data_IF_740706599420
#
_entry.id   IF_740706599420
#
_cell.length_a   1.000
_cell.length_b   1.000
_cell.length_c   1.000
_cell.angle_alpha   90.00
_cell.angle_beta   90.00
_cell.angle_gamma   90.00
#
_symmetry.space_group_name_H-M   'P 1'
#
loop_
_entity.id
_entity.type
_entity.pdbx_description
1 polymer ?
#
# COMPACT_ATOMS: atom_id res chain seq x y z
N UNK A 1 35.70 -7.13 -14.77
CA UNK A 1 35.43 -6.92 -13.55
C UNK A 1 34.66 -5.68 -12.90
N UNK A 2 35.39 -4.91 -13.03
CA UNK A 2 34.91 -3.33 -12.52
C UNK A 2 33.38 -2.64 -13.24
N UNK A 3 33.58 -3.11 -14.61
CA UNK A 3 32.09 -2.22 -15.08
C UNK A 3 31.03 -3.46 -14.72
N UNK A 4 31.02 -4.31 -14.36
CA UNK A 4 29.72 -5.19 -13.54
C UNK A 4 29.23 -4.55 -12.56
N UNK A 5 30.83 -4.30 -11.48
CA UNK A 5 30.18 -3.63 -9.83
C UNK A 5 29.84 -2.06 -10.07
N UNK A 6 30.33 -1.43 -11.19
CA UNK A 6 29.59 0.21 -11.81
C UNK A 6 28.16 -0.32 -12.15
N UNK A 7 28.17 -1.49 -12.79
CA UNK A 7 26.63 -1.35 -13.94
C UNK A 7 25.04 -1.61 -12.62
N UNK A 8 26.35 -2.25 -11.64
CA UNK A 8 25.61 -3.01 -10.58
C UNK A 8 25.32 -2.06 -9.02
N UNK A 9 26.27 -0.76 -9.19
CA UNK A 9 26.16 0.24 -8.56
C UNK A 9 24.95 1.14 -8.68
N UNK A 10 24.91 1.53 -10.41
CA UNK A 10 24.18 2.45 -10.93
C UNK A 10 22.11 2.47 -10.81
N UNK A 11 22.47 0.90 -11.18
CA UNK A 11 21.15 -0.10 -11.02
C UNK A 11 20.54 0.12 -9.03
N UNK A 12 21.74 -0.24 -8.59
CA UNK A 12 21.19 -0.05 -6.93
C UNK A 12 20.73 1.30 -6.64
N UNK A 13 21.80 2.70 -7.41
CA UNK A 13 21.49 3.68 -7.03
C UNK A 13 19.98 4.01 -8.03
N UNK A 14 19.60 4.07 -8.98
CA UNK A 14 18.62 4.11 -9.79
C UNK A 14 17.22 3.07 -8.72
N UNK A 15 17.26 1.99 -8.41
CA UNK A 15 16.26 1.04 -7.68
C UNK A 15 16.15 2.67 -6.73
N UNK A 16 17.09 3.04 -5.79
CA UNK A 16 17.14 3.56 -4.48
C UNK A 16 16.37 5.07 -4.78
N UNK A 17 16.43 6.04 -6.35
CA UNK A 17 15.86 6.80 -6.73
C UNK A 17 14.39 6.80 -6.62
N UNK A 18 14.31 5.27 -7.57
CA UNK A 18 12.73 5.03 -7.74
C UNK A 18 11.91 4.62 -6.50
N UNK A 19 12.31 3.71 -5.39
CA UNK A 19 11.99 3.99 -4.29
C UNK A 19 11.74 5.58 -3.79
N UNK A 20 12.98 6.52 -3.60
CA UNK A 20 12.38 7.71 -3.16
C UNK A 20 11.35 8.28 -4.20
N UNK A 21 11.46 8.31 -5.00
CA UNK A 21 10.36 8.74 -6.22
C UNK A 21 9.14 8.25 -5.85
N UNK A 22 9.02 7.14 -5.54
CA UNK A 22 7.58 6.04 -4.77
C UNK A 22 7.32 7.22 -4.17
N UNK A 23 8.34 6.90 -2.81
CA UNK A 23 7.89 7.58 -1.73
C UNK A 23 7.40 8.75 -1.36
N UNK A 24 8.42 9.64 -2.39
CA UNK A 24 7.92 11.15 -2.45
C UNK A 24 6.53 11.82 -3.44
N UNK A 25 6.25 10.57 -4.20
CA UNK A 25 4.81 10.68 -5.04
C UNK A 25 3.68 9.99 -4.44
N UNK A 26 4.09 8.99 -3.11
CA UNK A 26 2.84 8.81 -2.59
C UNK A 26 2.93 9.47 -1.42
N UNK A 27 4.00 10.22 -1.00
CA UNK A 27 3.82 10.93 0.66
C UNK A 27 2.57 11.83 0.34
N UNK A 28 2.54 12.76 -0.52
CA UNK A 28 1.85 13.58 -0.46
C UNK A 28 -0.05 13.47 -0.43
N UNK A 29 -0.28 11.96 -1.08
CA UNK A 29 -1.74 11.56 -0.72
C UNK A 29 -1.74 11.33 0.16
N UNK A 30 -0.51 10.49 1.06
CA UNK A 30 -0.71 10.04 2.47
C UNK A 30 -1.32 10.99 3.67
N UNK A 31 -0.26 12.37 2.80
CA UNK A 31 -0.80 13.77 3.87
C UNK A 31 -1.98 13.75 3.97
N UNK A 32 -2.85 13.94 2.95
CA UNK A 32 -4.28 14.19 3.38
C UNK A 32 -5.34 13.02 4.00
N UNK A 33 -4.41 11.40 3.48
CA UNK A 33 -4.84 10.75 4.54
C UNK A 33 -4.64 10.44 5.46
N UNK A 34 -3.26 11.12 6.14
CA UNK A 34 -3.25 11.48 7.67
C UNK A 34 -4.00 12.60 8.19
N UNK A 35 -4.66 13.45 7.70
CA UNK A 35 -4.98 14.38 8.40
C UNK A 35 -6.45 13.44 8.86
N UNK A 36 -6.87 12.72 7.59
CA UNK A 36 -8.35 11.86 7.78
C UNK A 36 -8.64 11.07 8.69
N UNK A 37 -6.92 10.24 9.09
CA UNK A 37 -7.02 9.33 10.01
C UNK A 37 -6.99 10.01 11.65
N UNK A 38 -6.08 11.36 11.36
CA UNK A 38 -6.13 11.89 12.67
C UNK A 38 -6.69 12.47 13.56
N UNK A 39 -8.14 12.96 12.49
CA UNK A 39 -9.44 13.79 12.73
C UNK A 39 -10.36 12.79 13.83
N UNK A 40 -10.40 11.71 13.30
CA UNK A 40 -11.60 10.38 14.15
C UNK A 40 -10.64 10.22 15.62
N UNK A 41 -9.65 10.14 15.73
CA UNK A 41 -8.32 9.60 16.65
C UNK A 41 -8.87 11.07 17.37
N UNK A 42 -8.23 11.93 16.83
CA UNK A 42 -8.48 13.33 18.16
C UNK A 42 -9.91 13.49 18.74
N UNK A 43 -11.40 13.45 18.04
CA UNK A 43 -12.39 13.29 18.50
C UNK A 43 -12.57 12.14 19.41
N UNK A 44 -11.96 10.92 19.26
CA UNK A 44 -11.84 10.01 20.64
C UNK A 44 -10.97 10.30 21.61
N UNK A 45 -10.04 10.77 21.38
CA UNK A 45 -9.07 11.05 22.59
C UNK A 45 -9.58 12.77 23.48
N UNK A 46 -10.75 13.53 23.00
CA UNK A 46 -11.46 14.57 23.74
C UNK A 46 -12.40 14.24 24.09
N UNK A 47 -12.91 13.20 23.70
CA UNK A 47 -14.61 12.83 24.45
C UNK A 47 -14.56 12.65 25.85
N UNK A 48 -15.96 12.76 26.41
CA UNK A 48 -16.55 12.59 27.34
C UNK A 48 -16.09 10.79 27.56
N UNK A 49 -16.16 10.29 29.12
CA UNK A 49 -15.63 9.15 29.17
C UNK A 49 -16.55 8.22 28.84
N UNK A 50 -18.53 8.41 28.92
CA UNK A 50 -19.26 7.99 28.21
C UNK A 50 -19.14 7.46 26.77
N UNK A 51 -18.75 8.82 26.15
CA UNK A 51 -19.25 8.51 24.61
C UNK A 51 -17.91 7.77 24.18
N UNK A 52 -16.37 8.50 24.60
CA UNK A 52 -15.30 7.81 24.21
C UNK A 52 -15.05 6.25 24.63
N UNK A 53 -15.87 5.95 25.49
CA UNK A 53 -15.82 4.34 25.40
C UNK A 53 -16.92 3.81 24.19
N UNK A 54 -18.00 4.03 23.70
CA UNK A 54 -18.31 4.05 22.61
C UNK A 54 -17.52 4.19 21.46
N UNK A 55 -16.63 5.44 20.89
CA UNK A 55 -16.13 5.55 20.26
C UNK A 55 -14.46 4.67 20.10
N UNK A 56 -14.14 4.03 21.14
CA UNK A 56 -13.51 3.22 20.78
C UNK A 56 -13.91 1.48 20.77
N UNK A 57 -14.97 1.55 21.14
CA UNK A 57 -15.63 0.41 20.54
C UNK A 57 -15.89 0.31 18.95
N UNK A 58 -16.36 1.25 18.94
CA UNK A 58 -16.78 1.64 17.30
C UNK A 58 -14.96 1.48 16.36
N UNK A 59 -14.11 2.53 16.63
CA UNK A 59 -12.72 2.06 16.68
C UNK A 59 -12.02 0.99 16.25
N UNK A 60 -12.39 0.00 17.63
CA UNK A 60 -11.69 -1.33 17.60
C UNK A 60 -12.32 -2.02 16.34
N UNK A 61 -13.74 -1.72 16.27
CA UNK A 61 -14.85 -2.77 15.36
C UNK A 61 -14.05 -2.76 13.83
N UNK A 62 -14.11 -1.21 13.44
CA UNK A 62 -14.05 -0.50 12.43
C UNK A 62 -12.28 -1.19 12.18
N UNK A 63 -11.57 -1.12 12.62
CA UNK A 63 -9.68 -1.28 12.45
C UNK A 63 -9.67 -2.55 12.27
N UNK A 64 -10.72 -3.72 13.56
CA UNK A 64 -10.50 -4.89 12.63
C UNK A 64 -10.74 -5.06 11.54
N UNK A 65 -12.45 -4.99 10.90
CA UNK A 65 -12.83 -5.10 9.73
C UNK A 65 -12.07 -4.70 9.05
N UNK A 66 -11.30 -3.48 8.76
CA UNK A 66 -10.54 -3.69 7.98
C UNK A 66 -8.66 -3.55 7.90
N UNK A 67 -8.44 -4.69 8.91
CA UNK A 67 -7.21 -5.40 8.87
C UNK A 67 -7.83 -6.95 8.07
N UNK A 68 -8.69 -7.37 8.57
CA UNK A 68 -9.14 -8.72 7.82
C UNK A 68 -9.39 -8.35 6.43
N UNK A 69 -9.99 -7.26 5.70
CA UNK A 69 -10.15 -7.15 4.29
C UNK A 69 -8.78 -7.06 3.84
N UNK A 70 -7.97 -6.02 4.43
CA UNK A 70 -6.34 -6.22 4.05
C UNK A 70 -6.18 -7.66 3.58
N UNK A 71 -6.09 -8.62 4.63
CA UNK A 71 -5.53 -9.87 4.81
C UNK A 71 -6.19 -10.44 3.53
N UNK A 72 -7.42 -10.20 3.22
CA UNK A 72 -7.69 -11.29 2.11
C UNK A 72 -7.57 -10.41 1.01
N UNK A 73 -7.26 -9.41 0.79
CA UNK A 73 -6.81 -8.88 -0.38
C UNK A 73 -5.68 -8.91 -1.14
N UNK A 74 -5.04 -8.45 -0.11
CA UNK A 74 -3.68 -8.91 -0.01
C UNK A 74 -3.34 -10.40 -0.55
N UNK A 75 -3.90 -11.52 -0.18
CA UNK A 75 -4.12 -12.48 -0.18
C UNK A 75 -3.95 -12.78 -2.12
N UNK A 76 -5.17 -12.30 -2.27
CA UNK A 76 -5.85 -12.56 -3.39
C UNK A 76 -4.68 -11.58 -4.70
N UNK A 77 -4.27 -10.88 -4.11
CA UNK A 77 -2.91 -10.48 -4.56
C UNK A 77 -2.23 -11.17 -4.99
N UNK A 78 -1.38 -11.09 -3.74
CA UNK A 78 -0.37 -12.38 -4.02
C UNK A 78 -0.50 -13.61 -4.84
N UNK A 79 -1.64 -14.21 -5.05
CA UNK A 79 -2.33 -15.44 -5.54
C UNK A 79 -1.90 -14.73 -7.17
N UNK A 80 -2.77 -13.22 -7.70
CA UNK A 80 -2.23 -12.94 -9.13
C UNK A 80 -0.83 -13.07 -9.46
N UNK A 81 0.14 -12.48 -8.43
CA UNK A 81 1.37 -11.97 -8.46
C UNK A 81 2.18 -13.75 -8.92
N UNK A 82 1.81 -14.30 -8.06
CA UNK A 82 2.36 -16.00 -8.30
C UNK A 82 2.06 -16.57 -9.50
N UNK A 83 0.76 -16.60 -9.92
CA UNK A 83 0.06 -17.02 -11.44
C UNK A 83 0.80 -16.64 -12.40
N UNK A 84 0.71 -14.85 -12.21
CA UNK A 84 1.62 -14.34 -13.42
C UNK A 84 3.15 -15.03 -13.48
N UNK A 85 3.71 -15.72 -12.81
CA UNK A 85 4.88 -16.04 -12.93
C UNK A 85 5.16 -16.82 -13.67
N UNK A 86 4.09 -17.83 -14.22
CA UNK A 86 3.65 -18.75 -14.95
C UNK A 86 3.56 -18.31 -16.39
N UNK A 87 3.31 -16.85 -16.66
CA UNK A 87 2.96 -16.39 -18.08
C UNK A 87 4.39 -16.31 -19.25
N UNK A 88 4.23 -16.93 -20.54
CA UNK A 88 5.19 -17.06 -21.40
C UNK A 88 5.79 -15.84 -21.75
N UNK A 89 6.82 -15.85 -20.55
CA UNK A 89 7.92 -14.22 -21.33
C UNK A 89 8.57 -14.92 -21.92
N UNK A 90 8.75 -13.63 -22.79
CA UNK A 90 9.86 -13.34 -24.05
C UNK A 90 11.04 -14.27 -23.55
N UNK A 91 11.52 -14.99 -24.91
CA UNK A 91 13.05 -15.53 -25.20
C UNK A 91 13.93 -15.56 -24.22
N UNK A 92 14.54 -16.71 -23.49
CA UNK A 92 15.17 -16.55 -22.16
C UNK A 92 16.89 -16.09 -22.84
N UNK A 93 17.17 -14.44 -22.47
CA UNK A 93 18.17 -13.83 -22.72
C UNK A 93 18.30 -12.39 -22.07
N UNK A 94 16.99 -12.15 -22.24
CA UNK A 94 16.90 -10.31 -22.23
C UNK A 94 17.23 -9.86 -20.70
N UNK A 95 18.06 -9.04 -20.25
CA UNK A 95 18.04 -8.22 -19.34
C UNK A 95 16.90 -7.48 -18.49
N UNK A 96 15.91 -7.44 -19.22
CA UNK A 96 14.88 -6.81 -19.04
C UNK A 96 13.70 -7.74 -18.40
N UNK A 97 13.69 -8.77 -18.55
CA UNK A 97 12.92 -9.68 -17.96
C UNK A 97 13.35 -10.24 -16.42
N UNK A 98 14.40 -9.91 -16.58
CA UNK A 98 14.86 -9.94 -14.86
C UNK A 98 14.65 -9.12 -13.91
N UNK A 99 14.53 -8.11 -14.47
CA UNK A 99 13.91 -7.00 -14.17
C UNK A 99 12.65 -6.77 -14.08
N UNK A 100 11.30 -7.13 -14.27
CA UNK A 100 10.35 -7.30 -14.39
C UNK A 100 10.03 -8.38 -13.55
N UNK A 101 10.71 -9.49 -13.63
CA UNK A 101 10.48 -10.78 -12.79
C UNK A 101 11.10 -10.10 -10.79
N UNK A 102 12.13 -9.47 -10.89
CA UNK A 102 12.87 -8.56 -9.63
C UNK A 102 11.50 -7.89 -9.22
N UNK A 103 10.82 -6.98 -10.07
CA UNK A 103 9.43 -6.36 -9.54
C UNK A 103 8.71 -7.01 -8.91
N UNK A 104 8.21 -7.49 -9.66
CA UNK A 104 7.45 -8.93 -9.26
C UNK A 104 7.35 -9.97 -7.69
N UNK A 105 8.87 -10.16 -7.89
CA UNK A 105 9.37 -10.85 -6.31
C UNK A 105 9.11 -9.50 -5.26
N UNK A 106 9.46 -8.30 -5.75
CA UNK A 106 9.36 -7.11 -4.53
C UNK A 106 7.73 -6.99 -3.76
N UNK A 107 6.96 -7.46 -5.19
CA UNK A 107 5.44 -6.85 -5.21
C UNK A 107 4.92 -8.21 -4.24
N UNK A 108 5.30 -8.98 -4.38
CA UNK A 108 5.02 -10.22 -3.88
C UNK A 108 5.70 -10.11 -2.40
N UNK A 109 6.53 -9.67 -1.85
CA UNK A 109 7.22 -9.48 -0.41
C UNK A 109 6.11 -8.68 0.07
N UNK A 110 5.77 -7.62 -0.76
CA UNK A 110 5.06 -6.58 -0.10
C UNK A 110 3.57 -7.08 0.21
N UNK A 111 3.08 -7.18 -0.84
CA UNK A 111 1.83 -8.36 -0.33
C UNK A 111 1.83 -8.94 0.84
N UNK A 112 3.02 -10.04 1.03
CA UNK A 112 3.02 -11.20 2.49
C UNK A 112 3.40 -10.32 3.38
N UNK A 113 4.53 -9.41 3.67
CA UNK A 113 4.60 -8.18 4.49
C UNK A 113 3.41 -7.55 5.37
N UNK A 114 2.30 -6.98 3.63
CA UNK A 114 0.98 -6.67 4.58
C UNK A 114 0.05 -7.77 4.99
N UNK A 115 0.07 -9.00 5.22
CA UNK A 115 -0.71 -9.81 5.73
C UNK A 115 -0.15 -10.27 6.62
N UNK A 116 1.36 -10.27 7.16
CA UNK A 116 1.80 -10.58 8.07
C UNK A 116 1.94 -9.20 9.37
N UNK A 117 1.70 -8.01 8.63
CA UNK A 117 1.35 -7.07 9.40
C UNK A 117 -0.12 -7.02 10.05
N UNK A 118 -1.21 -7.33 9.02
CA UNK A 118 -2.14 -6.86 9.30
C UNK A 118 -2.21 -8.02 10.44
N UNK A 119 -2.28 -9.54 10.44
CA UNK A 119 -2.64 -10.34 11.95
C UNK A 119 -1.80 -9.88 12.58
N UNK A 120 -0.81 -9.46 12.69
CA UNK A 120 0.23 -8.93 14.13
C UNK A 120 -0.76 -8.26 14.71
N UNK A 121 -0.98 -7.22 13.81
CA UNK A 121 -2.13 -6.41 14.22
C UNK A 121 -3.47 -6.52 14.71
N UNK A 122 -4.05 -7.54 14.16
CA UNK A 122 -5.55 -8.07 14.33
C UNK A 122 -5.26 -9.06 15.58
N UNK A 123 -4.09 -9.59 16.03
CA UNK A 123 -4.02 -9.94 17.04
C UNK A 123 -3.67 -9.44 18.49
N UNK A 124 -3.07 -8.51 18.12
CA UNK A 124 -3.02 -7.28 19.42
C UNK A 124 -3.91 -7.08 19.57
N UNK A 125 -4.93 -6.07 17.99
CA UNK A 125 -6.37 -5.88 19.03
C UNK A 125 -7.45 -6.62 19.56
N UNK A 126 -7.26 -7.84 19.47
CA UNK A 126 -7.78 -8.96 19.76
C UNK A 126 -7.58 -9.27 21.41
N UNK A 127 -6.49 -9.02 21.67
CA UNK A 127 -5.88 -9.30 23.09
C UNK A 127 -6.22 -7.93 23.93
N UNK A 128 -6.56 -6.50 22.85
CA UNK A 128 -6.45 -5.61 23.61
C UNK A 128 -7.71 -5.52 24.26
N UNK A 129 -9.00 -6.43 23.82
CA UNK A 129 -10.14 -6.35 24.34
C UNK A 129 -10.49 -7.19 25.33
N UNK A 130 -9.54 -8.06 25.89
CA UNK A 130 -9.58 -9.01 26.87
C UNK A 130 -9.05 -7.98 28.33
N UNK A 131 -8.92 -7.26 28.33
CA UNK A 131 -8.39 -6.24 29.64
C UNK A 131 -9.32 -5.29 29.82
N UNK A 132 -9.94 -5.49 31.30
CA UNK A 132 -10.79 -4.34 31.96
C UNK A 132 -10.78 -2.87 31.60
N UNK A 133 -9.38 -2.25 31.39
CA UNK A 133 -9.02 -1.06 31.27
C UNK A 133 -8.78 -0.93 29.89
N UNK A 134 -9.82 -1.72 28.64
CA UNK A 134 -9.38 -1.34 27.59
C UNK A 134 -9.12 0.21 26.90
N UNK A 135 -10.30 0.72 27.57
CA UNK A 135 -10.27 1.95 27.37
C UNK A 135 -9.07 2.80 27.03
N UNK A 136 -8.62 2.60 28.28
CA UNK A 136 -7.70 3.75 28.70
C UNK A 136 -6.19 2.89 27.93
N UNK A 137 -6.04 1.76 27.95
CA UNK A 137 -4.98 1.31 27.26
C UNK A 137 -5.42 1.69 25.72
N UNK A 138 -6.31 1.95 24.98
CA UNK A 138 -6.51 2.03 23.48
C UNK A 138 -6.32 3.82 23.80
N UNK A 139 -6.77 4.69 24.60
CA UNK A 139 -6.50 6.03 24.58
C UNK A 139 -5.01 6.03 24.47
N UNK A 140 -4.53 5.89 25.49
CA UNK A 140 -2.85 5.68 25.81
C UNK A 140 -1.78 5.12 24.82
N UNK A 141 -2.77 4.41 23.80
CA UNK A 141 -1.93 4.04 22.96
C UNK A 141 -1.83 4.90 21.73
N UNK A 142 -2.87 5.36 21.05
CA UNK A 142 -3.64 6.15 20.10
C UNK A 142 -2.37 7.70 20.56
N UNK A 143 -2.86 8.19 21.67
CA UNK A 143 -2.70 9.41 22.18
C UNK A 143 -1.60 10.16 23.24
N UNK A 144 -1.01 10.72 23.53
CA UNK A 144 -0.31 11.94 24.49
C UNK A 144 -1.21 12.78 25.02
N UNK A 145 -1.03 12.76 26.33
CA UNK A 145 -1.68 14.19 26.60
C UNK A 145 -0.27 15.17 27.03
N UNK A 146 -0.28 16.46 26.20
CA UNK A 146 0.72 17.20 26.35
C UNK A 146 0.40 18.70 26.34
N UNK A 147 0.57 18.78 27.60
CA UNK A 147 0.11 20.55 27.28
C UNK A 147 -1.26 21.14 27.41
N UNK A 148 -2.17 20.30 28.44
CA UNK A 148 -3.28 20.69 28.45
C UNK A 148 -4.35 19.97 27.41
N UNK A 149 -3.66 19.67 26.49
CA UNK A 149 -4.52 19.07 24.87
C UNK A 149 -4.18 17.60 24.92
N UNK A 150 -5.24 16.49 24.30
CA UNK A 150 -4.31 15.54 23.64
C UNK A 150 -4.03 15.45 22.55
N UNK A 151 -3.30 14.71 22.19
CA UNK A 151 -2.22 15.02 20.81
C UNK A 151 -2.38 13.82 20.23
N UNK A 152 -2.62 13.13 19.34
CA UNK A 152 -2.87 11.52 18.29
C UNK A 152 -1.28 11.28 18.23
N UNK A 153 -0.49 10.08 18.62
CA UNK A 153 0.82 9.84 18.66
C UNK A 153 0.71 9.78 17.04
N UNK A 154 1.46 9.93 16.47
CA UNK A 154 2.06 10.31 14.84
C UNK A 154 2.63 8.84 14.30
N UNK A 155 3.28 8.26 15.18
CA UNK A 155 4.21 7.00 15.29
C UNK A 155 3.23 6.09 15.68
N UNK A 156 1.83 5.86 16.42
CA UNK A 156 0.78 4.95 16.21
C UNK A 156 -0.13 4.84 15.25
N UNK A 157 -0.25 6.43 14.97
CA UNK A 157 -1.16 6.21 13.16
C UNK A 157 -0.31 5.48 12.38
N UNK A 158 0.84 6.05 11.82
CA UNK A 158 1.51 4.86 11.13
C UNK A 158 1.60 3.89 11.36
N UNK A 159 1.84 2.89 12.33
CA UNK A 159 1.88 1.72 12.19
C UNK A 159 0.81 1.06 12.30
N UNK A 160 -0.09 1.78 12.26
CA UNK A 160 -1.97 0.91 12.07
C UNK A 160 -1.56 1.22 10.28
N UNK A 161 -1.35 2.08 9.46
CA UNK A 161 -1.81 2.62 8.84
C UNK A 161 -0.46 1.99 7.35
N UNK A 162 0.36 0.88 8.21
CA UNK A 162 1.39 0.22 7.22
C UNK A 162 0.86 -0.92 6.69
N UNK A 163 -0.19 -2.02 7.10
CA UNK A 163 -0.50 -2.79 6.26
C UNK A 163 -1.48 -2.56 4.86
N UNK A 164 -1.96 -0.78 4.82
CA UNK A 164 -2.54 -0.74 3.83
C UNK A 164 -1.43 -0.30 2.84
N UNK A 165 -0.78 0.72 3.75
CA UNK A 165 0.48 1.30 2.37
C UNK A 165 1.37 0.28 2.41
N UNK A 166 1.79 -1.17 2.47
CA UNK A 166 2.22 -2.53 1.91
C UNK A 166 1.64 -3.07 1.00
N UNK A 167 -0.19 -3.02 1.16
CA UNK A 167 -0.80 -3.70 0.45
C UNK A 167 -0.69 -2.36 -0.79
N UNK A 168 -0.52 -1.46 -0.99
CA UNK A 168 -0.93 -0.42 -2.11
C UNK A 168 0.50 -0.37 -2.89
N UNK A 169 1.50 -0.78 -2.41
CA UNK A 169 3.05 -0.80 -2.32
C UNK A 169 3.23 -1.80 -3.84
N UNK A 170 2.37 -3.17 -2.98
CA UNK A 170 2.43 -4.78 -4.27
C UNK A 170 1.53 -4.33 -5.14
N UNK A 171 0.72 -3.60 -5.20
CA UNK A 171 -0.30 -3.23 -6.18
C UNK A 171 0.45 -2.32 -7.20
N UNK A 172 0.68 -1.11 -6.96
CA UNK A 172 1.91 -0.26 -7.81
C UNK A 172 3.05 -1.25 -8.49
N UNK A 173 3.73 -2.25 -7.63
CA UNK A 173 4.56 -2.47 -8.28
C UNK A 173 4.63 -3.71 -9.53
N UNK A 174 3.64 -4.38 -8.77
CA UNK A 174 2.85 -5.11 -10.03
C UNK A 174 2.41 -4.62 -11.19
N UNK A 175 1.56 -3.36 -11.05
CA UNK A 175 1.04 -2.47 -12.33
C UNK A 175 2.33 -2.08 -12.93
N UNK A 176 3.25 -1.82 -12.10
CA UNK A 176 4.64 -1.22 -13.08
C UNK A 176 5.53 -2.19 -13.68
N UNK A 177 5.28 -3.56 -13.22
CA UNK A 177 5.89 -4.36 -13.41
C UNK A 177 5.51 -4.88 -15.13
N UNK A 178 3.89 -4.97 -14.97
CA UNK A 178 2.79 -4.85 -16.11
C UNK A 178 3.04 -4.07 -17.35
N UNK A 179 3.48 -3.08 -17.07
CA UNK A 179 3.65 -1.82 -18.01
C UNK A 179 5.05 -2.19 -18.81
N UNK A 180 5.78 -2.30 -17.84
CA UNK A 180 6.85 -2.45 -18.41
C UNK A 180 7.76 -3.73 -18.96
N UNK A 181 6.75 -4.71 -18.70
CA UNK A 181 6.71 -6.18 -19.98
C UNK A 181 6.21 -5.70 -20.97
N UNK A 182 4.81 -5.12 -21.25
CA UNK A 182 4.33 -4.55 -22.35
C UNK A 182 4.71 -4.03 -23.19
N UNK A 183 5.24 -2.70 -22.87
CA UNK A 183 5.53 -2.10 -23.53
C UNK A 183 7.42 -2.22 -24.08
N UNK A 184 7.86 -3.12 -23.36
CA UNK A 184 9.29 -3.43 -24.00
C UNK A 184 8.88 -4.57 -24.96
N UNK A 185 8.16 -5.71 -24.66
CA UNK A 185 7.49 -6.62 -25.69
C UNK A 185 7.25 -6.15 -26.95
N UNK A 186 6.33 -4.91 -27.16
CA UNK A 186 6.19 -3.91 -28.06
C UNK A 186 7.28 -3.26 -29.01
N UNK A 187 8.14 -2.79 -28.16
CA UNK A 187 9.40 -2.32 -28.77
C UNK A 187 10.63 -3.15 -29.22
N UNK A 188 10.28 -4.29 -29.07
CA UNK A 188 11.42 -5.31 -29.48
C UNK A 188 10.89 -5.53 -31.07
N UNK A 189 9.54 -5.83 -31.23
CA UNK A 189 8.59 -6.54 -32.59
C UNK A 189 7.96 -5.16 -32.44
N UNK A 190 7.95 -4.58 -32.95
CA UNK A 190 7.26 -3.63 -34.28
C UNK A 190 5.69 -4.30 -35.07
N UNK A 191 5.33 -5.38 -35.07
CA UNK A 191 4.55 -6.04 -35.53
C UNK A 191 3.20 -5.36 -35.11
N UNK A 192 2.32 -5.17 -36.34
CA UNK A 192 0.38 -4.90 -36.17
C UNK A 192 -0.55 -5.17 -35.08
N UNK A 193 0.12 -6.50 -34.85
CA UNK A 193 -0.49 -7.27 -33.62
C UNK A 193 0.24 -6.53 -32.30
N UNK A 194 1.28 -6.70 -32.24
CA UNK A 194 1.76 -6.23 -30.66
C UNK A 194 1.37 -4.27 -30.78
N UNK A 195 1.19 -3.59 -32.18
CA UNK A 195 0.52 -2.27 -31.96
C UNK A 195 -1.10 -2.50 -31.36
N UNK A 196 -1.93 -3.55 -31.60
CA UNK A 196 -3.06 -4.02 -31.11
C UNK A 196 -3.44 -3.59 -29.74
N UNK A 197 -1.85 -4.86 -29.31
CA UNK A 197 -2.12 -5.07 -27.61
C UNK A 197 -1.47 -3.59 -26.98
N UNK A 198 -0.73 -2.68 -26.94
CA UNK A 198 0.24 -1.59 -26.19
C UNK A 198 -1.32 -0.29 -26.37
N UNK A 199 -1.80 -0.73 -27.64
CA UNK A 199 -3.44 0.30 -27.75
C UNK A 199 -4.21 -0.10 -26.53
N UNK A 200 -4.57 -1.59 -26.92
CA UNK A 200 -5.82 -1.88 -25.88
C UNK A 200 -5.48 -1.57 -24.35
N UNK A 201 -4.21 -2.10 -24.23
CA UNK A 201 -3.44 -2.24 -22.38
C UNK A 201 -3.48 -0.64 -22.01
N UNK A 202 -2.98 0.20 -22.47
CA UNK A 202 -2.88 1.76 -22.21
C UNK A 202 -4.15 2.07 -22.36
N UNK A 203 -5.12 2.48 -23.01
CA UNK A 203 -6.43 2.40 -22.76
C UNK A 203 -7.37 1.90 -22.05
N UNK A 204 -6.96 0.78 -21.75
CA UNK A 204 -8.16 -0.35 -20.24
C UNK A 204 -6.91 0.51 -19.02
N UNK A 205 -5.48 0.95 -19.13
CA UNK A 205 -5.02 1.61 -17.85
C UNK A 205 -5.13 3.11 -17.94
N UNK A 206 -5.79 3.90 -18.97
CA UNK A 206 -5.95 4.94 -18.51
C UNK A 206 -7.25 5.13 -18.32
N UNK A 207 -8.00 4.49 -18.46
CA UNK A 207 -9.65 4.45 -18.10
C UNK A 207 -9.56 3.78 -16.13
N UNK A 208 -8.76 2.90 -15.91
CA UNK A 208 -8.50 2.48 -14.90
C UNK A 208 -8.28 3.69 -13.72
N UNK A 209 -7.21 3.98 -14.21
CA UNK A 209 -6.71 5.16 -13.48
C UNK A 209 -7.76 6.36 -13.85
N UNK A 210 -8.51 7.10 -14.47
CA UNK A 210 -9.60 7.66 -14.57
C UNK A 210 -10.48 7.47 -13.94
N UNK A 211 -10.78 6.14 -13.88
CA UNK A 211 -11.94 5.67 -12.88
C UNK A 211 -11.27 5.52 -11.26
N UNK A 212 -10.31 5.18 -10.71
CA UNK A 212 -9.28 5.65 -9.66
C UNK A 212 -9.43 6.90 -9.33
N UNK A 213 -9.04 7.97 -10.19
CA UNK A 213 -8.91 9.22 -9.27
C UNK A 213 -10.23 9.95 -9.61
N UNK A 214 -11.36 9.52 -10.07
CA UNK A 214 -12.77 10.11 -10.00
C UNK A 214 -13.04 9.21 -8.71
N UNK A 215 -12.80 8.09 -8.83
CA UNK A 215 -13.63 7.59 -7.26
C UNK A 215 -12.97 8.26 -5.99
N UNK A 216 -11.70 8.70 -5.92
CA UNK A 216 -10.54 9.01 -4.74
C UNK A 216 -11.60 10.77 -4.93
N UNK A 217 -11.09 11.59 -5.85
CA UNK A 217 -11.88 12.78 -6.05
C UNK A 217 -13.34 12.94 -5.22
N UNK A 218 -14.04 12.35 -5.84
CA UNK A 218 -15.01 12.19 -5.49
C UNK A 218 -16.09 12.03 -3.94
N UNK A 219 -14.76 11.23 -3.64
CA UNK A 219 -15.23 10.76 -2.20
C UNK A 219 -14.81 11.83 -1.36
N UNK A 220 -12.96 12.50 -1.29
CA UNK A 220 -12.33 13.26 -0.47
C UNK A 220 -13.48 14.35 -0.84
N UNK A 221 -13.73 14.84 -2.11
CA UNK A 221 -13.97 16.12 -1.97
C UNK A 221 -15.58 16.28 -1.03
N UNK A 222 -16.14 15.51 -1.22
CA UNK A 222 -17.89 15.43 -0.31
C UNK A 222 -17.40 15.81 0.93
N UNK A 223 -16.23 14.84 1.20
CA UNK A 223 -16.07 14.98 2.87
C UNK A 223 -15.35 16.09 3.68
N UNK A 224 -14.86 17.11 2.48
CA UNK A 224 -14.26 18.47 3.39
C UNK A 224 -15.46 19.50 3.40
#
# INVERSE_FOLDING_TARGET
MSRILESGRNSLKACCRGFMVFLRTILPLHASAWEEVSGPVQKLLEASDTEQENLVKLWHQQTSSQLNVICITSTLMGSVIATAFTWPLLEDGDSDQKVVLGIWYSALLLALGAIATATQQAVKLARLNTYPDCRQRVCNMLGVYEGQQWRPRKVQLFIWQTPVMLQNGSIYMFLAGLVLLIWKTTLENWSMDQLKIIILFTMTLAFTISVYVLTSFGLYWSSS
#
